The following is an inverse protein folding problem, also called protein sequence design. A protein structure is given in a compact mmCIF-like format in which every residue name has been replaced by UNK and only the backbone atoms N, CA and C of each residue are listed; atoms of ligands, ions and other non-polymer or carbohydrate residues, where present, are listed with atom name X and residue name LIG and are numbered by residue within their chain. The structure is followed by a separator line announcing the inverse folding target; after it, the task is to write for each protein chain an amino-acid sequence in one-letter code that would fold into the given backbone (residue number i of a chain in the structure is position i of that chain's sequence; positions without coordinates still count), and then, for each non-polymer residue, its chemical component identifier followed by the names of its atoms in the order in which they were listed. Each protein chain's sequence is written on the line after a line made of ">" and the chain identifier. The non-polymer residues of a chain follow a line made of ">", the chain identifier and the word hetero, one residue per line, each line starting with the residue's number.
data_IF_251549320758
#
_entry.id   IF_251549320758
#
_cell.length_a   1.000
_cell.length_b   1.000
_cell.length_c   1.000
_cell.angle_alpha   90.00
_cell.angle_beta   90.00
_cell.angle_gamma   90.00
#
_symmetry.space_group_name_H-M   'P 1'
#
loop_
_entity.id
_entity.type
_entity.pdbx_description
1 polymer ?
#
# COMPACT_ATOMS: atom_id res chain seq x y z
N UNK A 1 -21.97 44.20 48.35
CA UNK A 1 -20.84 44.06 47.81
C UNK A 1 -20.03 42.95 47.77
N UNK A 2 -19.99 42.02 46.78
CA UNK A 2 -20.34 41.57 45.22
C UNK A 2 -20.15 40.36 45.56
N UNK A 3 -21.57 39.92 44.39
CA UNK A 3 -21.68 38.81 44.26
C UNK A 3 -20.77 38.05 43.55
N UNK A 4 -20.00 37.07 43.34
CA UNK A 4 -19.22 36.77 42.20
C UNK A 4 -19.41 36.22 41.03
N UNK A 5 -19.68 36.54 40.02
CA UNK A 5 -20.40 36.53 38.78
C UNK A 5 -19.62 34.77 37.96
N UNK A 6 -20.67 34.02 38.05
CA UNK A 6 -20.01 32.67 37.71
C UNK A 6 -20.31 32.63 35.90
N UNK A 7 -19.62 33.18 35.16
CA UNK A 7 -19.63 33.28 33.50
C UNK A 7 -19.44 31.49 33.16
N UNK A 8 -20.70 31.25 32.34
CA UNK A 8 -20.36 29.40 32.15
C UNK A 8 -19.33 29.66 30.95
N UNK A 9 -18.02 28.57 31.42
CA UNK A 9 -16.93 28.44 30.09
C UNK A 9 -17.57 27.92 28.86
N UNK A 10 -16.77 28.56 27.57
CA UNK A 10 -17.11 28.43 26.24
C UNK A 10 -17.02 26.91 25.93
N UNK A 11 -18.28 26.26 25.16
CA UNK A 11 -17.99 24.85 25.31
C UNK A 11 -16.74 25.05 23.59
N UNK A 12 -15.79 23.98 24.06
CA UNK A 12 -14.60 23.65 22.59
C UNK A 12 -16.02 23.05 21.97
N UNK A 13 -15.98 24.23 20.97
CA UNK A 13 -16.36 24.02 19.14
C UNK A 13 -15.33 23.38 18.95
N UNK A 14 -14.58 21.66 19.28
CA UNK A 14 -13.90 20.87 18.29
C UNK A 14 -14.46 21.41 16.66
N UNK A 15 -13.03 21.65 16.72
CA UNK A 15 -12.66 22.40 15.17
C UNK A 15 -11.89 20.90 14.65
N UNK A 16 -12.55 20.11 14.09
CA UNK A 16 -12.15 18.86 13.59
C UNK A 16 -11.99 19.59 12.00
N UNK A 17 -10.95 19.97 12.13
CA UNK A 17 -10.61 19.85 10.23
C UNK A 17 -10.92 18.04 9.96
N UNK A 18 -11.67 17.87 9.53
CA UNK A 18 -12.08 16.50 8.89
C UNK A 18 -11.20 16.53 8.00
N UNK A 19 -10.17 16.22 7.78
CA UNK A 19 -8.94 15.01 7.01
C UNK A 19 -9.92 14.40 6.12
N UNK A 20 -10.17 14.98 5.42
CA UNK A 20 -10.64 13.88 4.07
C UNK A 20 -9.60 12.22 3.81
N UNK A 21 -8.70 11.88 4.42
CA UNK A 21 -8.03 10.63 4.46
C UNK A 21 -8.10 9.99 5.74
N UNK A 22 -9.25 8.95 5.77
CA UNK A 22 -10.11 7.83 6.00
C UNK A 22 -11.00 6.99 5.61
N UNK A 23 -11.14 6.67 4.90
CA UNK A 23 -11.80 6.39 3.53
C UNK A 23 -10.81 5.44 3.16
N UNK A 24 -10.78 4.51 2.86
CA UNK A 24 -9.72 3.40 2.01
C UNK A 24 -10.34 3.70 0.92
N UNK A 25 -9.45 4.71 0.03
CA UNK A 25 -9.33 4.62 -1.28
C UNK A 25 -9.87 3.22 -1.87
N UNK A 26 -10.77 3.26 -2.95
CA UNK A 26 -11.47 2.04 -3.50
C UNK A 26 -10.00 1.97 -4.02
N UNK A 27 -8.96 0.66 -4.05
CA UNK A 27 -7.88 0.22 -3.94
C UNK A 27 -6.95 0.65 -5.39
N UNK A 28 -5.97 1.14 -4.72
CA UNK A 28 -5.07 2.27 -6.21
C UNK A 28 -4.84 1.23 -7.05
N UNK A 29 -4.42 1.60 -8.41
CA UNK A 29 -4.73 0.71 -9.57
C UNK A 29 -3.24 -0.05 -9.49
N UNK A 30 -2.22 0.25 -8.49
CA UNK A 30 -1.14 -0.63 -8.19
C UNK A 30 -1.48 -1.89 -7.08
N UNK A 31 -2.54 -1.68 -6.32
CA UNK A 31 -3.08 -2.57 -5.31
C UNK A 31 -4.14 -3.56 -6.51
N UNK A 32 -4.96 -3.46 -7.27
CA UNK A 32 -5.28 -4.09 -8.05
C UNK A 32 -4.26 -4.94 -8.98
N UNK A 33 -3.47 -4.27 -9.40
CA UNK A 33 -2.45 -5.24 -10.29
C UNK A 33 -1.36 -6.07 -8.92
N UNK A 34 -1.13 -5.77 -8.41
CA UNK A 34 -0.30 -6.33 -6.62
C UNK A 34 -1.56 -7.75 -6.72
N UNK A 35 -2.73 -7.62 -6.92
CA UNK A 35 -3.70 -8.59 -5.71
C UNK A 35 -3.91 -9.82 -6.89
N UNK A 36 -3.58 -9.40 -8.05
CA UNK A 36 -3.99 -10.26 -9.61
C UNK A 36 -2.60 -10.94 -9.62
N UNK A 37 -1.42 -10.39 -9.33
CA UNK A 37 -0.04 -11.00 -9.24
C UNK A 37 0.04 -11.96 -8.15
N UNK A 38 -0.41 -11.94 -7.03
CA UNK A 38 -0.81 -12.49 -6.20
C UNK A 38 -1.46 -13.66 -6.03
N UNK A 39 -2.48 -13.62 -7.02
CA UNK A 39 -3.99 -14.63 -7.51
C UNK A 39 -2.64 -15.65 -8.65
N UNK A 40 -2.04 -14.75 -9.90
CA UNK A 40 -1.48 -15.33 -10.51
C UNK A 40 -0.05 -16.21 -9.62
N UNK A 41 1.02 -16.10 -9.20
CA UNK A 41 1.74 -16.75 -8.31
C UNK A 41 0.99 -17.66 -7.92
N UNK A 42 0.33 -17.94 -6.69
CA UNK A 42 -1.05 -19.13 -6.31
C UNK A 42 -1.20 -20.12 -7.13
N UNK A 43 -1.45 -19.66 -8.62
CA UNK A 43 -2.38 -20.76 -9.51
C UNK A 43 -1.00 -21.09 -10.43
N UNK A 44 0.03 -20.51 -10.45
CA UNK A 44 1.29 -21.35 -11.08
C UNK A 44 1.62 -20.51 -12.64
N UNK A 45 0.83 -19.42 -13.30
CA UNK A 45 0.99 -18.26 -14.01
C UNK A 45 2.00 -17.37 -14.11
N UNK A 46 2.83 -17.89 -13.80
CA UNK A 46 4.76 -16.77 -13.50
C UNK A 46 4.71 -15.99 -14.63
N UNK A 47 4.13 -16.38 -15.91
CA UNK A 47 4.85 -14.89 -17.02
C UNK A 47 3.27 -13.78 -16.59
N UNK A 48 2.35 -14.10 -16.23
CA UNK A 48 1.14 -12.99 -15.90
C UNK A 48 1.21 -12.58 -14.62
N UNK A 49 2.32 -13.29 -13.24
CA UNK A 49 2.56 -13.00 -12.15
C UNK A 49 3.11 -11.83 -12.53
N UNK A 50 4.66 -11.88 -13.33
CA UNK A 50 5.59 -10.70 -13.72
C UNK A 50 5.06 -9.78 -14.29
N UNK A 51 4.03 -9.80 -15.33
CA UNK A 51 3.29 -9.20 -15.89
C UNK A 51 2.63 -7.91 -14.84
N UNK A 52 2.08 -8.82 -14.23
CA UNK A 52 1.43 -7.75 -12.92
C UNK A 52 2.22 -7.10 -11.96
N UNK A 53 3.30 -7.59 -11.29
CA UNK A 53 4.17 -7.01 -10.97
C UNK A 53 4.80 -6.25 -11.35
N UNK A 54 5.48 -6.24 -12.67
CA UNK A 54 5.99 -5.04 -13.67
C UNK A 54 5.02 -3.87 -13.35
N UNK A 55 3.48 -4.38 -14.02
CA UNK A 55 2.67 -3.25 -13.70
C UNK A 55 2.06 -2.65 -12.64
N UNK A 56 2.38 -3.24 -11.33
CA UNK A 56 2.34 -2.88 -9.81
C UNK A 56 3.46 -2.16 -9.24
N UNK A 57 4.58 -2.58 -10.03
CA UNK A 57 5.79 -1.52 -9.50
C UNK A 57 5.93 -0.07 -10.36
N UNK A 58 5.61 -0.28 -11.99
CA UNK A 58 5.72 1.02 -12.17
C UNK A 58 4.34 2.30 -11.59
N UNK A 59 3.42 1.43 -12.00
CA UNK A 59 2.31 2.44 -10.59
C UNK A 59 2.69 2.99 -9.54
N UNK A 60 3.37 1.98 -8.53
CA UNK A 60 3.75 2.62 -7.10
C UNK A 60 4.92 3.32 -7.08
N UNK A 61 5.72 3.35 -7.98
CA UNK A 61 6.88 4.37 -8.41
C UNK A 61 6.25 5.27 -8.79
N UNK A 62 5.17 5.46 -9.67
CA UNK A 62 4.80 7.08 -9.80
C UNK A 62 3.49 7.46 -8.60
N UNK A 63 3.42 6.65 -8.11
CA UNK A 63 2.92 7.42 -6.32
C UNK A 63 4.02 7.73 -5.53
N UNK A 64 4.73 6.97 -5.62
CA UNK A 64 6.19 7.42 -4.77
C UNK A 64 6.57 8.43 -4.84
N UNK A 65 7.07 8.82 -6.19
CA UNK A 65 7.39 10.24 -6.78
C UNK A 65 6.81 11.35 -6.74
N UNK A 66 5.44 10.95 -6.47
CA UNK A 66 4.28 12.21 -6.08
C UNK A 66 4.64 12.30 -4.93
N UNK A 67 4.90 11.83 -3.53
CA UNK A 67 4.72 12.08 -2.14
C UNK A 67 6.24 12.12 -1.96
N UNK A 68 7.66 12.04 -2.65
CA UNK A 68 8.47 12.41 -2.66
C UNK A 68 9.15 13.87 -1.66
N UNK A 69 9.44 14.06 -0.73
CA UNK A 69 9.86 14.98 0.28
C UNK A 69 8.57 15.81 0.73
N UNK A 70 7.46 14.73 1.29
CA UNK A 70 6.43 14.71 2.10
C UNK A 70 6.76 14.31 3.52
N UNK A 71 5.96 14.62 4.34
CA UNK A 71 5.72 13.67 5.39
C UNK A 71 5.90 12.74 5.59
N UNK A 72 6.95 11.95 6.77
CA UNK A 72 7.13 10.44 6.94
C UNK A 72 6.30 9.89 6.80
N UNK A 73 5.07 10.74 7.71
CA UNK A 73 3.83 9.76 8.24
C UNK A 73 3.02 9.58 6.58
N UNK A 74 3.03 10.04 5.91
CA UNK A 74 2.03 9.75 4.59
C UNK A 74 2.92 9.26 3.31
N UNK A 75 4.59 9.26 3.84
CA UNK A 75 5.32 8.24 2.54
C UNK A 75 5.23 6.65 3.25
N UNK A 76 4.83 6.24 4.59
CA UNK A 76 5.11 5.24 5.17
C UNK A 76 4.20 4.21 4.93
N UNK A 77 2.96 4.69 4.35
CA UNK A 77 2.06 3.54 3.56
C UNK A 77 2.39 2.97 2.59
N UNK A 78 3.11 4.04 1.73
CA UNK A 78 3.42 3.20 0.56
C UNK A 78 5.05 3.03 0.47
N UNK A 79 5.89 2.83 1.27
CA UNK A 79 6.90 2.05 1.77
C UNK A 79 6.52 0.55 2.58
N UNK A 80 5.33 0.34 3.13
CA UNK A 80 4.68 -0.73 3.37
C UNK A 80 4.41 -1.66 2.07
N UNK A 81 3.81 -0.88 0.89
CA UNK A 81 3.47 -1.50 -0.48
C UNK A 81 4.41 -1.52 -1.02
N UNK A 82 6.13 -0.87 -0.75
CA UNK A 82 7.04 -1.35 -1.47
C UNK A 82 7.33 -2.76 -0.80
N UNK A 83 7.63 -3.18 0.14
CA UNK A 83 7.98 -4.45 0.62
C UNK A 83 6.94 -5.30 0.60
N UNK A 84 5.69 -5.53 0.52
CA UNK A 84 4.85 -5.97 -0.30
C UNK A 84 4.85 -6.86 -1.29
N UNK A 85 5.41 -5.37 -1.92
CA UNK A 85 5.58 -5.66 -4.04
C UNK A 85 6.89 -6.66 -3.65
N UNK A 86 8.27 -6.31 -3.23
CA UNK A 86 9.44 -6.98 -3.11
C UNK A 86 9.40 -8.76 -2.72
N UNK A 87 8.49 -8.36 -1.28
CA UNK A 87 8.15 -10.51 -0.78
C UNK A 87 7.78 -10.87 -2.01
N UNK A 88 6.76 -10.23 -2.81
CA UNK A 88 5.89 -11.24 -3.53
C UNK A 88 6.95 -11.52 -5.01
N UNK A 89 7.68 -10.67 -5.33
CA UNK A 89 9.17 -11.00 -6.20
C UNK A 89 9.68 -12.02 -5.69
N UNK A 90 10.04 -11.92 -4.34
CA UNK A 90 11.15 -13.25 -4.44
C UNK A 90 10.14 -14.59 -4.59
N UNK A 91 9.40 -14.20 -4.03
CA UNK A 91 8.15 -15.19 -3.80
C UNK A 91 7.77 -16.19 -5.37
N UNK A 92 7.93 -15.00 -6.12
CA UNK A 92 8.07 -15.53 -7.83
C UNK A 92 9.09 -16.14 -8.38
N UNK A 93 10.08 -15.62 -8.15
CA UNK A 93 11.64 -16.11 -8.16
C UNK A 93 11.74 -17.81 -7.67
N UNK A 94 11.31 -17.82 -6.40
CA UNK A 94 11.40 -19.08 -5.41
C UNK A 94 10.76 -20.07 -6.45
N UNK A 95 9.19 -19.48 -7.00
CA UNK A 95 8.62 -20.25 -7.55
C UNK A 95 9.42 -21.25 -8.89
N UNK A 96 9.91 -20.05 -9.76
CA UNK A 96 10.55 -20.52 -10.94
C UNK A 96 11.88 -21.32 -10.65
N UNK A 97 12.38 -21.05 -9.71
CA UNK A 97 13.46 -22.19 -9.28
C UNK A 97 13.15 -23.26 -9.03
N UNK A 98 12.18 -23.93 -8.33
CA UNK A 98 11.40 -24.87 -7.52
C UNK A 98 11.08 -25.67 -9.25
N UNK A 99 10.02 -25.19 -10.46
CA UNK A 99 10.08 -25.48 -11.35
C UNK A 99 11.51 -26.18 -12.34
N UNK A 100 12.46 -25.19 -12.17
CA UNK A 100 13.79 -25.32 -12.64
C UNK A 100 14.08 -26.61 -11.95
N UNK A 101 14.21 -27.07 -10.99
CA UNK A 101 15.12 -28.06 -10.49
C UNK A 101 14.26 -29.07 -10.90
N UNK A 102 12.85 -29.23 -10.61
CA UNK A 102 12.14 -30.55 -10.90
C UNK A 102 12.24 -30.88 -12.21
N UNK A 103 12.12 -29.90 -13.13
CA UNK A 103 12.67 -30.44 -14.64
C UNK A 103 14.33 -31.03 -14.86
N UNK A 104 15.37 -30.69 -13.94
CA UNK A 104 16.54 -30.91 -13.97
C UNK A 104 16.66 -32.51 -13.83
N UNK A 105 15.24 -33.04 -12.33
CA UNK A 105 15.98 -34.17 -12.42
C UNK A 105 15.10 -35.20 -12.80
N UNK A 106 14.64 -35.19 -13.66
CA UNK A 106 13.67 -36.53 -14.82
C UNK A 106 14.51 -36.37 -16.10
#
# INVERSE_FOLDING_TARGET
>A
VAAGSLAPRPARLGGGVASATGLPAMGSKSDGDFFRAVLAVRSGHLEAARAHVDAARECLATELAAVVGESYERAYGDMVRVQQLVELEECLEYSKLERERASATG
#
